data_IF_094205746975
#
_entry.id   IF_094205746975
#
_cell.length_a   1.000
_cell.length_b   1.000
_cell.length_c   1.000
_cell.angle_alpha   90.00
_cell.angle_beta   90.00
_cell.angle_gamma   90.00
#
_symmetry.space_group_name_H-M   'P 1'
#
loop_
_entity.id
_entity.type
_entity.pdbx_description
1 polymer ?
#
# COMPACT_ATOMS: atom_id res chain seq x y z
N UNK A 1 2.45 14.04 -35.35
CA UNK A 1 1.34 13.80 -34.74
C UNK A 1 0.98 15.33 -34.55
N UNK A 2 -0.05 15.68 -34.67
CA UNK A 2 -0.53 17.44 -34.75
C UNK A 2 -0.70 17.81 -33.17
N UNK A 3 -1.13 18.62 -32.60
CA UNK A 3 -1.67 18.83 -31.58
C UNK A 3 -3.10 18.79 -31.42
N UNK A 4 -3.97 18.94 -32.52
CA UNK A 4 -5.38 18.75 -32.62
C UNK A 4 -5.69 17.28 -32.69
N UNK A 5 -4.83 16.37 -33.02
CA UNK A 5 -4.93 14.90 -33.00
C UNK A 5 -4.90 14.31 -31.60
N UNK A 6 -4.32 14.80 -30.39
CA UNK A 6 -3.55 14.62 -29.06
C UNK A 6 -4.92 15.14 -28.53
N UNK A 7 -5.50 16.17 -28.39
CA UNK A 7 -6.71 16.99 -27.98
C UNK A 7 -7.83 15.91 -28.20
N UNK A 8 -7.75 15.87 -29.52
CA UNK A 8 -9.14 14.72 -30.11
C UNK A 8 -8.78 13.50 -29.47
N UNK A 9 -8.32 12.63 -29.28
CA UNK A 9 -7.67 11.33 -28.21
C UNK A 9 -8.08 11.68 -26.94
N UNK A 10 -7.51 12.80 -26.04
CA UNK A 10 -7.99 13.26 -24.77
C UNK A 10 -9.70 13.20 -25.01
N UNK A 11 -10.16 13.98 -25.67
CA UNK A 11 -11.71 14.21 -25.78
C UNK A 11 -12.39 13.03 -25.78
N UNK A 12 -11.72 12.18 -26.58
CA UNK A 12 -12.66 10.54 -26.90
C UNK A 12 -12.15 9.61 -25.39
N UNK A 13 -11.16 10.32 -25.01
CA UNK A 13 -11.09 8.73 -23.74
C UNK A 13 -11.80 9.38 -22.54
N UNK A 14 -11.83 10.96 -22.63
CA UNK A 14 -12.33 11.38 -21.48
C UNK A 14 -13.99 11.24 -21.90
N UNK A 15 -14.48 11.18 -22.93
CA UNK A 15 -16.09 10.72 -23.04
C UNK A 15 -16.41 9.46 -22.65
N UNK A 16 -14.96 8.34 -23.35
CA UNK A 16 -15.50 6.99 -22.85
C UNK A 16 -15.18 7.10 -20.96
N UNK A 17 -14.56 7.52 -20.38
CA UNK A 17 -14.36 7.71 -19.28
C UNK A 17 -15.24 8.03 -18.19
N UNK A 18 -15.95 8.94 -18.91
CA UNK A 18 -16.86 9.19 -17.95
C UNK A 18 -18.12 8.41 -18.20
N UNK A 19 -18.86 7.77 -19.18
CA UNK A 19 -19.31 6.17 -18.69
C UNK A 19 -19.12 5.35 -17.62
N UNK A 20 -17.59 5.38 -16.39
CA UNK A 20 -17.33 4.70 -15.68
C UNK A 20 -16.93 5.58 -14.71
N UNK A 21 -16.57 7.08 -14.75
CA UNK A 21 -16.08 7.35 -13.56
C UNK A 21 -16.62 8.81 -13.65
N UNK A 22 -16.71 9.17 -12.55
CA UNK A 22 -17.54 10.19 -12.04
C UNK A 22 -16.33 11.61 -11.53
N UNK A 23 -15.87 12.67 -12.32
CA UNK A 23 -15.18 13.29 -12.76
C UNK A 23 -15.66 14.89 -12.01
N UNK A 24 -16.74 15.24 -11.64
CA UNK A 24 -17.77 15.87 -11.13
C UNK A 24 -17.60 16.35 -9.84
N UNK A 25 -16.97 15.25 -9.06
CA UNK A 25 -16.92 15.91 -8.00
C UNK A 25 -15.18 15.87 -7.34
N UNK A 26 -14.89 16.57 -5.94
CA UNK A 26 -13.72 16.64 -5.72
C UNK A 26 -12.64 15.51 -5.51
N UNK A 27 -13.25 14.01 -5.49
CA UNK A 27 -12.79 12.62 -5.95
C UNK A 27 -13.35 12.13 -7.08
N UNK A 28 -12.09 11.15 -7.62
CA UNK A 28 -12.74 9.99 -8.86
C UNK A 28 -13.01 9.40 -8.17
N UNK A 29 -14.11 8.64 -8.67
CA UNK A 29 -15.68 7.65 -8.06
C UNK A 29 -15.06 6.91 -9.45
N UNK A 30 -15.56 5.37 -9.12
CA UNK A 30 -15.91 4.92 -10.20
C UNK A 30 -17.39 4.20 -10.08
N UNK A 31 -17.81 4.52 -10.76
CA UNK A 31 -19.49 4.47 -10.89
C UNK A 31 -19.93 2.69 -10.58
N UNK A 32 -19.03 1.99 -10.61
CA UNK A 32 -19.49 0.63 -10.27
C UNK A 32 -17.87 -0.02 -9.88
N UNK A 33 -17.95 -0.47 -8.45
CA UNK A 33 -17.46 -1.55 -7.77
C UNK A 33 -17.01 -3.09 -8.29
N UNK A 34 -17.91 -3.06 -9.13
CA UNK A 34 -17.97 -4.59 -9.84
C UNK A 34 -16.56 -3.90 -10.97
N UNK A 35 -16.76 -3.44 -11.81
CA UNK A 35 -15.96 -2.98 -12.85
C UNK A 35 -14.86 -2.35 -12.09
N UNK A 36 -14.28 -1.72 -11.23
CA UNK A 36 -13.45 -1.32 -10.81
C UNK A 36 -12.59 -2.55 -10.25
N UNK A 37 -13.24 -3.00 -9.46
CA UNK A 37 -12.51 -4.63 -8.66
C UNK A 37 -12.19 -5.66 -10.27
N UNK A 38 -13.19 -5.45 -11.01
CA UNK A 38 -12.42 -6.48 -12.16
C UNK A 38 -11.48 -6.14 -13.00
N UNK A 39 -11.55 -4.62 -13.07
CA UNK A 39 -10.20 -3.97 -14.03
C UNK A 39 -9.00 -4.75 -13.12
N UNK A 40 -8.48 -3.81 -11.69
CA UNK A 40 -8.29 -4.46 -10.86
C UNK A 40 -7.40 -5.80 -11.02
N UNK A 41 -7.87 -6.67 -10.38
CA UNK A 41 -7.66 -8.40 -10.60
C UNK A 41 -7.00 -8.39 -11.94
N UNK A 42 -8.07 -8.45 -12.93
CA UNK A 42 -7.82 -9.08 -14.26
C UNK A 42 -7.18 -8.44 -15.75
N UNK A 43 -7.16 -6.92 -15.20
CA UNK A 43 -7.16 -6.37 -16.36
C UNK A 43 -5.24 -5.75 -16.02
N UNK A 44 -5.10 -5.57 -15.13
CA UNK A 44 -3.57 -4.65 -14.36
C UNK A 44 -3.03 -5.76 -14.27
N UNK A 45 -1.64 -5.51 -14.51
CA UNK A 45 -0.51 -6.11 -14.29
C UNK A 45 -0.08 -5.45 -12.32
N UNK A 46 0.80 -6.51 -11.74
CA UNK A 46 1.43 -5.40 -10.63
C UNK A 46 2.28 -4.30 -10.19
N UNK A 47 2.68 -4.24 -11.92
CA UNK A 47 3.15 -3.33 -11.97
C UNK A 47 2.34 -1.65 -12.09
N UNK A 48 1.40 -2.16 -12.79
CA UNK A 48 0.36 -1.17 -13.50
C UNK A 48 -0.63 -0.67 -11.85
N UNK A 49 0.03 -1.29 -10.80
CA UNK A 49 -0.75 -1.01 -9.85
C UNK A 49 0.15 -0.14 -8.79
N UNK A 50 1.32 -1.06 -8.20
CA UNK A 50 2.38 -0.53 -6.88
C UNK A 50 3.55 0.74 -7.67
N UNK A 51 3.15 1.06 -8.72
CA UNK A 51 4.35 2.30 -9.41
C UNK A 51 3.53 3.61 -9.13
N UNK A 52 2.45 3.70 -9.58
CA UNK A 52 0.96 4.61 -9.62
C UNK A 52 1.29 4.87 -8.22
N UNK A 53 0.77 3.67 -7.14
CA UNK A 53 0.56 4.19 -6.09
C UNK A 53 2.20 4.42 -4.76
N UNK A 54 3.08 4.02 -5.53
CA UNK A 54 4.13 4.57 -4.98
C UNK A 54 4.43 5.98 -5.23
N UNK A 55 4.06 6.44 -6.30
CA UNK A 55 3.80 8.20 -6.87
C UNK A 55 2.89 8.44 -6.14
N UNK A 56 1.96 8.01 -5.97
CA UNK A 56 0.58 9.02 -5.39
C UNK A 56 1.27 8.96 -3.71
N UNK A 57 1.49 8.09 -3.24
CA UNK A 57 2.28 8.03 -1.58
C UNK A 57 3.23 9.57 -1.59
N UNK A 58 4.28 9.27 -2.43
CA UNK A 58 4.98 10.63 -2.86
C UNK A 58 4.48 11.33 -2.65
N UNK A 59 3.83 11.91 -3.52
CA UNK A 59 2.85 13.15 -3.68
C UNK A 59 2.24 13.25 -2.39
N UNK A 60 1.27 12.70 -2.08
CA UNK A 60 0.52 12.81 -0.50
C UNK A 60 1.53 13.20 0.51
N UNK A 61 3.27 12.49 0.51
CA UNK A 61 3.91 12.92 1.78
C UNK A 61 4.56 14.14 1.21
N UNK A 62 4.81 14.74 0.38
CA UNK A 62 4.60 16.36 0.23
C UNK A 62 3.80 17.50 1.38
N UNK A 63 2.62 16.62 0.84
CA UNK A 63 1.79 17.44 1.51
C UNK A 63 1.14 16.64 3.06
N UNK A 64 1.92 15.93 4.02
CA UNK A 64 1.76 15.24 4.56
C UNK A 64 1.55 16.25 6.17
N UNK A 65 1.67 17.92 5.93
CA UNK A 65 1.24 18.76 7.12
C UNK A 65 0.11 18.49 7.29
N UNK A 66 -0.84 18.40 6.31
CA UNK A 66 -2.52 18.06 6.63
C UNK A 66 -3.06 17.15 7.23
N UNK A 67 -3.78 17.27 8.59
CA UNK A 67 -4.05 15.81 9.16
C UNK A 67 -4.96 14.52 7.81
N UNK A 68 -5.89 15.41 6.89
CA UNK A 68 -6.51 14.44 6.43
C UNK A 68 -5.38 13.51 5.71
N UNK A 69 -4.34 14.52 4.95
CA UNK A 69 -3.22 13.50 3.99
C UNK A 69 -2.89 12.78 4.83
N UNK A 70 -2.46 13.21 6.31
CA UNK A 70 -1.99 11.74 7.43
C UNK A 70 -2.51 10.59 7.39
N UNK A 71 -4.10 10.80 7.69
CA UNK A 71 -4.81 9.84 7.57
C UNK A 71 -4.81 8.77 6.26
N UNK A 72 -4.49 9.82 5.01
CA UNK A 72 -4.59 8.72 3.83
C UNK A 72 -3.60 7.74 3.56
N UNK A 73 -2.56 8.52 3.88
CA UNK A 73 -1.25 8.29 3.96
C UNK A 73 -0.68 6.59 4.96
N UNK A 74 -1.85 6.75 6.34
CA UNK A 74 -1.74 5.32 6.94
C UNK A 74 -2.37 4.70 6.74
N UNK A 75 -3.49 5.24 6.03
CA UNK A 75 -4.95 3.89 5.54
C UNK A 75 -4.32 3.22 4.02
N UNK A 76 -3.40 4.01 3.32
CA UNK A 76 -2.38 2.71 2.28
C UNK A 76 -1.73 2.30 2.81
N UNK A 77 -0.87 2.53 3.76
CA UNK A 77 0.15 1.75 4.52
C UNK A 77 -0.31 -0.04 5.23
N UNK A 78 -1.98 0.18 5.08
CA UNK A 78 -1.84 -0.82 6.13
C UNK A 78 -2.02 -2.39 5.09
N UNK A 79 -1.24 -3.54 5.57
CA UNK A 79 -1.00 -4.42 5.19
C UNK A 79 -2.13 -5.21 4.55
N UNK A 80 -3.37 -5.17 5.40
CA UNK A 80 -4.92 -5.52 4.87
C UNK A 80 -5.52 -4.74 3.55
N UNK A 81 -5.00 -3.72 3.50
CA UNK A 81 -5.27 -2.75 2.54
C UNK A 81 -5.18 -3.13 1.01
N UNK A 82 -3.45 -2.66 1.62
CA UNK A 82 -2.70 -3.19 0.18
C UNK A 82 -2.66 -4.64 -0.13
N UNK A 83 -2.62 -5.80 0.82
CA UNK A 83 -3.00 -7.54 0.21
C UNK A 83 -4.98 -6.82 -0.37
N UNK A 84 -5.61 -6.06 0.13
CA UNK A 84 -6.92 -6.22 -0.91
C UNK A 84 -7.08 -5.62 -2.22
N UNK A 85 -6.20 -4.73 -1.99
CA UNK A 85 -6.51 -3.92 -3.58
C UNK A 85 -5.32 -4.70 -4.49
N UNK A 86 -4.72 -5.34 -4.62
CA UNK A 86 -3.63 -5.74 -4.61
C UNK A 86 -3.61 -7.52 -5.07
N UNK A 87 -4.36 -8.00 -4.67
CA UNK A 87 -4.69 -9.29 -4.20
C UNK A 87 -5.26 -9.91 -6.01
N UNK A 88 -5.24 -11.05 -6.39
CA UNK A 88 -5.09 -11.80 -7.84
C UNK A 88 -5.63 -12.63 -6.88
N UNK A 89 -6.40 -13.68 -7.73
CA UNK A 89 -6.85 -15.28 -7.35
C UNK A 89 -6.39 -16.33 -7.38
N UNK A 90 -4.83 -16.25 -7.96
CA UNK A 90 -3.78 -17.22 -8.12
C UNK A 90 -2.14 -16.74 -7.76
N UNK A 91 -2.07 -15.63 -7.87
CA UNK A 91 -0.70 -15.57 -8.09
C UNK A 91 0.14 -14.69 -6.16
N UNK A 92 0.13 -15.85 -5.75
CA UNK A 92 0.59 -14.93 -3.60
C UNK A 92 1.85 -14.68 -4.19
N UNK A 93 2.73 -15.14 -4.74
CA UNK A 93 4.48 -14.43 -5.17
C UNK A 93 4.47 -13.02 -5.55
N UNK A 94 3.76 -12.69 -7.09
CA UNK A 94 3.43 -11.60 -7.14
C UNK A 94 3.22 -10.85 -6.61
N UNK A 95 1.66 -11.00 -5.55
CA UNK A 95 1.88 -10.08 -4.59
C UNK A 95 2.37 -9.48 -3.05
N UNK A 96 2.76 -11.04 -3.05
CA UNK A 96 3.77 -10.65 -1.74
C UNK A 96 5.21 -9.58 -2.05
N UNK A 97 5.49 -9.93 -3.54
CA UNK A 97 6.41 -9.22 -4.43
C UNK A 97 5.96 -7.52 -4.59
N UNK A 98 4.67 -7.07 -5.13
CA UNK A 98 4.84 -6.29 -4.77
C UNK A 98 4.65 -5.46 -3.91
N UNK A 99 3.40 -6.08 -2.88
CA UNK A 99 3.58 -5.42 -1.75
C UNK A 99 4.95 -5.12 -0.56
N UNK A 100 6.05 -6.16 -1.02
CA UNK A 100 7.36 -5.53 -0.54
C UNK A 100 8.06 -4.52 -1.25
N UNK A 101 7.63 -4.09 -2.72
CA UNK A 101 8.19 -2.95 -3.39
C UNK A 101 7.80 -1.70 -3.01
N UNK A 102 6.30 -2.05 -2.71
CA UNK A 102 5.67 -0.98 -2.16
C UNK A 102 5.91 -0.53 -0.73
N UNK A 103 6.46 -1.38 0.33
CA UNK A 103 7.37 -0.73 1.49
C UNK A 103 8.59 -0.07 1.44
N UNK A 104 9.26 -1.05 1.01
CA UNK A 104 10.79 -0.82 0.13
C UNK A 104 11.48 0.36 -0.23
N UNK A 105 10.35 0.77 -1.23
CA UNK A 105 9.95 2.03 -1.98
C UNK A 105 10.23 3.39 -0.79
N UNK A 106 8.68 3.17 0.06
CA UNK A 106 8.62 4.37 0.46
C UNK A 106 8.89 4.52 2.03
N UNK A 107 9.80 3.10 1.94
CA UNK A 107 10.28 3.43 3.66
C UNK A 107 11.57 4.42 4.13
N UNK A 108 12.26 5.14 3.23
CA UNK A 108 13.12 6.19 3.28
C UNK A 108 12.49 7.20 3.31
N UNK A 109 11.11 7.58 3.58
CA UNK A 109 9.96 8.89 3.48
C UNK A 109 10.53 9.47 4.82
N UNK A 110 10.44 10.40 5.66
CA UNK A 110 10.56 10.75 6.68
C UNK A 110 9.33 10.44 7.74
N UNK A 111 8.14 10.52 6.98
CA UNK A 111 7.35 10.11 7.36
C UNK A 111 7.00 8.53 7.88
N UNK A 112 7.63 7.51 7.25
CA UNK A 112 7.67 6.33 7.68
C UNK A 112 8.50 5.69 8.09
N UNK A 113 10.08 6.48 8.04
CA UNK A 113 11.41 5.89 8.72
C UNK A 113 10.93 5.71 10.01
N UNK A 114 10.50 6.95 10.93
CA UNK A 114 10.33 6.91 12.05
C UNK A 114 8.96 6.87 12.91
N UNK A 115 8.63 6.04 11.85
CA UNK A 115 6.66 5.68 12.28
C UNK A 115 6.60 4.38 12.59
N UNK A 116 6.34 3.88 14.06
CA UNK A 116 6.34 2.78 14.73
C UNK A 116 5.01 1.98 13.94
N UNK A 117 3.69 2.15 13.86
CA UNK A 117 2.84 1.98 12.59
C UNK A 117 3.23 1.22 10.97
N UNK A 118 4.12 2.26 10.77
CA UNK A 118 4.58 1.70 9.33
C UNK A 118 5.31 0.65 9.53
N UNK A 119 6.37 0.26 10.30
CA UNK A 119 6.80 -0.67 10.55
C UNK A 119 6.26 -2.17 11.17
N UNK A 120 5.26 -1.87 11.86
CA UNK A 120 4.13 -3.32 12.54
C UNK A 120 3.98 -3.44 10.95
N UNK A 121 2.84 -2.48 10.44
CA UNK A 121 2.73 -2.93 9.18
C UNK A 121 3.35 -3.98 8.04
N UNK A 122 4.69 -3.39 8.09
CA UNK A 122 6.01 -4.45 7.08
C UNK A 122 6.31 -5.33 7.73
N UNK A 123 6.49 -5.51 8.89
CA UNK A 123 6.45 -6.60 9.45
C UNK A 123 5.41 -7.67 9.62
N UNK A 124 4.01 -7.25 9.59
CA UNK A 124 2.92 -8.15 9.10
C UNK A 124 3.23 -8.20 7.70
N UNK A 125 3.52 -7.92 6.86
CA UNK A 125 3.27 -8.31 5.65
C UNK A 125 4.76 -9.73 5.19
N UNK A 126 5.83 -8.90 5.38
CA UNK A 126 7.20 -10.21 5.38
C UNK A 126 6.75 -11.51 6.64
N UNK A 127 5.88 -11.45 7.13
CA UNK A 127 5.10 -12.21 8.74
C UNK A 127 3.91 -13.36 7.50
N UNK A 128 3.81 -12.72 6.93
CA UNK A 128 2.56 -13.48 6.01
C UNK A 128 2.72 -14.07 4.94
N UNK A 129 4.07 -13.56 4.70
CA UNK A 129 5.13 -14.42 3.14
C UNK A 129 6.14 -15.60 3.79
N UNK A 130 6.26 -15.66 5.63
CA UNK A 130 7.19 -16.63 5.80
C UNK A 130 8.51 -16.48 6.40
N UNK A 131 9.31 -14.79 5.82
CA UNK A 131 10.06 -14.11 6.05
C UNK A 131 10.69 -13.55 7.10
N UNK A 132 10.47 -14.56 8.38
CA UNK A 132 10.88 -14.50 9.25
C UNK A 132 12.05 -13.46 10.15
N UNK A 133 13.22 -13.95 9.27
CA UNK A 133 14.54 -12.86 9.60
C UNK A 133 13.99 -11.27 9.06
N UNK A 134 13.51 -10.58 8.42
CA UNK A 134 13.05 -9.49 7.40
C UNK A 134 11.97 -9.02 8.67
N UNK A 135 10.51 -9.75 8.94
CA UNK A 135 9.94 -9.56 10.29
C UNK A 135 10.25 -9.42 11.15
N UNK A 136 11.43 -9.63 11.97
CA UNK A 136 12.09 -9.58 13.19
C UNK A 136 12.56 -8.11 12.63
N UNK A 137 13.42 -7.95 11.74
CA UNK A 137 13.69 -6.37 11.87
C UNK A 137 13.04 -5.40 11.95
N UNK A 138 11.73 -5.86 11.22
CA UNK A 138 10.53 -4.72 11.20
C UNK A 138 10.19 -4.74 12.50
N UNK A 139 10.01 -5.64 13.15
CA UNK A 139 9.50 -5.64 14.55
C UNK A 139 10.62 -4.51 15.41
N UNK A 140 11.61 -5.01 15.08
CA UNK A 140 12.92 -4.05 15.84
C UNK A 140 12.52 -2.67 15.82
N UNK A 141 12.34 -2.50 14.39
CA UNK A 141 12.34 -1.12 14.28
C UNK A 141 10.78 -0.62 15.09
N UNK A 142 10.12 -1.24 15.06
CA UNK A 142 8.35 -0.91 15.40
C UNK A 142 8.96 -0.24 16.35
N UNK A 143 9.31 -1.17 17.54
CA UNK A 143 9.54 -1.30 19.07
C UNK A 143 10.62 -0.05 18.69
N UNK A 144 11.83 0.50 18.28
CA UNK A 144 12.87 1.10 18.73
C UNK A 144 11.89 2.72 18.52
N UNK A 145 11.34 2.80 17.08
CA UNK A 145 10.52 3.91 17.32
C UNK A 145 9.15 4.19 18.17
N UNK A 146 8.52 3.13 18.74
CA UNK A 146 7.36 3.53 19.33
C UNK A 146 8.01 3.91 20.87
N UNK A 147 9.22 3.38 21.41
CA UNK A 147 9.71 4.04 22.30
C UNK A 147 9.85 5.77 22.33
N UNK A 148 10.42 5.86 21.24
CA UNK A 148 10.84 7.47 20.89
C UNK A 148 9.72 8.32 21.14
N UNK A 149 8.50 8.05 20.87
CA UNK A 149 7.01 8.16 20.05
C UNK A 149 6.00 8.65 21.34
N UNK A 150 6.23 7.70 22.07
CA UNK A 150 5.35 7.44 23.12
C UNK A 150 4.17 6.71 22.55
N UNK A 151 3.99 5.87 21.35
CA UNK A 151 3.64 5.05 20.61
C UNK A 151 2.96 3.86 21.41
N UNK A 152 1.44 3.31 21.39
CA UNK A 152 1.51 2.15 22.81
C UNK A 152 1.74 0.77 21.55
N UNK A 153 2.19 0.14 22.63
CA UNK A 153 2.92 -1.03 21.78
C UNK A 153 1.99 -2.62 21.42
N UNK A 154 1.42 -2.00 22.34
CA UNK A 154 -0.08 -3.10 22.36
C UNK A 154 0.10 -4.16 20.90
N UNK A 155 -0.15 -3.27 20.40
CA UNK A 155 -0.51 -3.62 18.71
C UNK A 155 0.66 -4.81 18.21
N UNK A 156 2.09 -3.50 18.03
CA UNK A 156 3.27 -4.69 18.05
C UNK A 156 3.27 -6.23 19.02
N UNK A 157 2.91 -5.76 20.26
CA UNK A 157 3.55 -7.36 20.83
C UNK A 157 2.25 -8.04 20.35
N UNK A 158 1.00 -7.96 19.99
CA UNK A 158 0.32 -8.81 19.39
C UNK A 158 0.81 -9.83 18.41
N UNK A 159 0.81 -8.76 17.52
CA UNK A 159 1.85 -9.38 16.56
C UNK A 159 2.83 -9.78 16.37
N UNK A 160 4.06 -9.22 17.15
CA UNK A 160 5.24 -9.69 18.02
C UNK A 160 4.85 -11.50 18.33
N UNK A 161 3.77 -11.53 19.46
CA UNK A 161 3.65 -12.73 19.48
C UNK A 161 3.77 -13.60 18.83
N UNK A 162 2.81 -13.64 17.65
CA UNK A 162 1.97 -14.37 16.75
C UNK A 162 3.49 -14.48 15.85
N UNK A 163 4.42 -13.81 15.24
CA UNK A 163 5.99 -13.92 15.07
C UNK A 163 6.31 -15.16 16.12
N UNK A 164 6.40 -14.83 16.98
CA UNK A 164 7.79 -15.77 17.69
C UNK A 164 6.74 -17.41 17.68
N UNK A 165 5.46 -17.64 17.75
CA UNK A 165 5.34 -18.84 17.62
C UNK A 165 5.06 -19.32 16.32
N UNK A 166 5.02 -18.63 15.24
CA UNK A 166 5.38 -19.13 14.29
C UNK A 166 6.66 -19.38 13.55
N UNK A 167 7.64 -19.10 13.63
CA UNK A 167 8.92 -19.03 14.16
C UNK A 167 9.42 -20.44 14.74
N UNK A 168 9.10 -20.43 16.13
CA UNK A 168 9.29 -21.52 16.80
C UNK A 168 8.47 -22.87 15.91
N UNK A 169 7.94 -22.73 15.48
CA UNK A 169 6.85 -24.06 14.55
C UNK A 169 7.54 -24.67 13.06
N UNK A 170 8.45 -23.34 12.54
CA UNK A 170 9.05 -23.25 11.40
C UNK A 170 10.47 -24.12 11.54
N UNK A 171 10.75 -24.11 12.81
CA UNK A 171 12.06 -24.82 12.86
C UNK A 171 12.32 -26.25 13.62
N UNK A 172 10.77 -26.70 13.94
CA UNK A 172 10.64 -28.09 14.44
C UNK A 172 10.95 -29.09 12.93
#
# INVERSE_FOLDING_TARGET
LGLDSLNNISFRINKFLREFIDFDTEEIVFKSSVLSNYILKNLLNYSDIDTPLIQIYERLHEKRSHKRIRKYLKEIMLYQNLNRILKKDSDQRGLNRAIFNIYERVAYLEYNRENPLFWLQFAIARLADGEYSDAARCFDNAYSYAKNTNFDTFQIDNHFARYLLEDANEKK
#
